data_IF_468717009684
#
_entry.id   IF_468717009684
#
_cell.length_a   1.000
_cell.length_b   1.000
_cell.length_c   1.000
_cell.angle_alpha   90.00
_cell.angle_beta   90.00
_cell.angle_gamma   90.00
#
_symmetry.space_group_name_H-M   'P 1'
#
loop_
_entity.id
_entity.type
_entity.pdbx_description
1 polymer ?
#
# COMPACT_ATOMS: atom_id res chain seq x y z
N UNK A 1 -3.07 30.62 -5.76
CA UNK A 1 -1.97 30.91 -6.72
C UNK A 1 -2.59 30.25 -7.98
N UNK A 2 -2.38 30.81 -9.02
CA UNK A 2 -2.72 30.44 -10.62
C UNK A 2 -1.52 29.39 -10.97
N UNK A 3 -1.50 28.22 -11.85
CA UNK A 3 -1.07 27.23 -12.06
C UNK A 3 -1.04 27.44 -13.48
N UNK A 4 0.11 27.54 -14.51
CA UNK A 4 -0.18 26.86 -16.02
C UNK A 4 -0.70 25.11 -16.20
N UNK A 5 -0.72 25.35 -17.40
CA UNK A 5 -0.91 23.96 -17.95
C UNK A 5 0.62 23.15 -17.77
N UNK A 6 1.45 23.45 -17.82
CA UNK A 6 2.81 22.88 -17.83
C UNK A 6 3.14 22.85 -16.54
N UNK A 7 3.07 23.25 -15.67
CA UNK A 7 3.82 23.53 -13.96
C UNK A 7 1.91 22.03 -13.73
N UNK A 8 0.82 22.03 -13.92
CA UNK A 8 -0.03 20.79 -14.04
C UNK A 8 0.27 19.88 -14.35
N UNK A 9 0.90 19.47 -15.43
CA UNK A 9 1.17 18.61 -16.31
C UNK A 9 2.90 17.85 -15.36
N UNK A 10 3.23 18.52 -14.66
CA UNK A 10 4.44 18.12 -13.68
C UNK A 10 3.52 17.86 -12.49
N UNK A 11 3.32 18.34 -11.83
CA UNK A 11 3.01 18.10 -10.58
C UNK A 11 1.42 16.91 -10.69
N UNK A 12 0.65 16.60 -11.50
CA UNK A 12 -0.19 15.32 -11.71
C UNK A 12 0.31 13.93 -11.80
N UNK A 13 1.42 13.33 -11.49
CA UNK A 13 2.07 12.25 -11.58
C UNK A 13 2.41 12.17 -10.28
N UNK A 14 2.77 13.30 -9.48
CA UNK A 14 3.05 13.52 -8.20
C UNK A 14 1.74 13.05 -7.03
N UNK A 15 0.74 13.93 -8.02
CA UNK A 15 -0.54 14.02 -7.21
C UNK A 15 -1.37 12.66 -7.01
N UNK A 16 -1.30 11.84 -8.41
CA UNK A 16 -1.38 10.76 -8.48
C UNK A 16 -1.11 9.41 -7.43
N UNK A 17 0.68 9.85 -7.78
CA UNK A 17 1.49 8.86 -6.71
C UNK A 17 0.86 9.43 -4.96
N UNK A 18 0.56 9.98 -4.96
CA UNK A 18 0.51 10.45 -3.97
C UNK A 18 -0.99 9.82 -3.31
N UNK A 19 -2.24 9.45 -4.51
CA UNK A 19 -3.16 8.94 -4.05
C UNK A 19 -3.39 7.56 -3.76
N UNK A 20 -2.36 6.98 -4.61
CA UNK A 20 -2.10 5.76 -4.30
C UNK A 20 -0.87 5.02 -3.24
N UNK A 21 -0.86 6.25 -2.16
CA UNK A 21 -0.53 6.62 -1.12
C UNK A 21 1.66 5.76 -1.14
N UNK A 22 2.11 6.32 -2.11
CA UNK A 22 3.17 6.71 -2.54
C UNK A 22 4.12 7.69 -1.11
N UNK A 23 4.90 7.45 -0.71
CA UNK A 23 5.38 8.64 0.07
C UNK A 23 5.92 9.48 -1.33
N UNK A 24 6.06 10.84 -1.27
CA UNK A 24 6.40 12.56 -1.68
C UNK A 24 7.54 12.57 -0.95
N UNK A 25 8.33 13.27 -1.83
CA UNK A 25 9.61 14.19 -0.47
C UNK A 25 9.70 15.48 -1.54
N UNK A 26 9.64 16.29 -0.76
CA UNK A 26 9.63 17.52 -1.30
C UNK A 26 11.39 18.49 -1.00
N UNK A 27 11.63 19.11 -1.57
CA UNK A 27 12.06 20.18 -1.22
C UNK A 27 12.64 21.54 -2.06
N UNK A 28 13.56 22.86 -1.44
CA UNK A 28 13.29 23.96 -2.06
C UNK A 28 14.46 23.92 -3.68
N UNK A 29 13.85 24.42 -4.16
CA UNK A 29 14.33 24.74 -5.34
C UNK A 29 15.96 25.32 -5.30
N UNK A 30 17.01 25.01 -5.59
CA UNK A 30 18.30 25.25 -5.03
C UNK A 30 18.54 27.05 -5.48
N UNK A 31 17.84 27.53 -6.31
CA UNK A 31 18.25 28.75 -6.89
C UNK A 31 17.24 29.30 -6.60
N UNK A 32 16.30 29.56 -5.36
CA UNK A 32 15.20 30.19 -4.88
C UNK A 32 15.13 30.68 -3.98
N UNK A 33 16.83 30.88 -2.80
CA UNK A 33 17.45 31.52 -1.62
C UNK A 33 18.66 31.60 -2.28
N UNK A 34 18.78 33.19 -2.58
CA UNK A 34 19.47 33.79 -2.66
C UNK A 34 20.32 33.88 -1.57
N UNK A 35 22.03 33.70 -1.30
CA UNK A 35 23.01 33.95 -0.67
C UNK A 35 22.93 32.86 0.46
N UNK A 36 22.61 31.76 0.69
CA UNK A 36 22.88 30.72 1.71
C UNK A 36 23.39 29.65 1.09
N UNK A 37 24.11 28.67 1.91
CA UNK A 37 24.65 27.82 1.50
C UNK A 37 23.59 26.47 1.81
N UNK A 38 22.75 26.40 1.13
CA UNK A 38 21.73 25.53 1.62
C UNK A 38 20.98 24.21 0.87
N UNK A 39 21.96 23.30 1.17
CA UNK A 39 21.37 21.86 0.73
C UNK A 39 20.00 21.65 1.51
N UNK A 40 18.84 21.76 1.05
CA UNK A 40 18.22 21.62 0.91
C UNK A 40 17.65 20.23 1.28
N UNK A 41 17.76 19.29 2.08
CA UNK A 41 17.18 17.94 1.75
C UNK A 41 15.83 17.17 1.82
N UNK A 42 16.16 16.54 0.64
CA UNK A 42 14.78 15.48 0.47
C UNK A 42 14.16 15.19 1.27
N UNK A 43 12.90 15.82 1.83
CA UNK A 43 12.03 15.40 2.98
C UNK A 43 11.04 15.28 2.76
N UNK A 44 10.36 14.02 3.56
CA UNK A 44 9.02 13.40 3.19
C UNK A 44 7.99 14.44 3.67
N UNK A 45 6.99 14.53 2.52
CA UNK A 45 5.55 15.11 2.63
C UNK A 45 4.23 14.63 2.98
N UNK A 46 3.57 15.20 4.49
CA UNK A 46 2.66 14.18 4.66
C UNK A 46 1.42 14.65 4.28
N UNK A 47 0.97 16.30 3.68
CA UNK A 47 0.26 16.64 2.81
C UNK A 47 -0.10 17.87 1.78
N UNK A 48 0.12 17.37 0.59
CA UNK A 48 0.84 18.26 -0.66
C UNK A 48 0.26 19.52 -0.93
N UNK A 49 1.11 20.57 -0.58
CA UNK A 49 0.80 21.82 -0.70
C UNK A 49 1.22 22.57 -2.14
N UNK A 50 1.17 23.15 -3.34
CA UNK A 50 1.83 23.56 -4.40
C UNK A 50 2.52 24.78 -4.17
N UNK A 51 4.16 24.51 -3.75
CA UNK A 51 4.55 25.91 -4.23
C UNK A 51 5.61 26.02 -5.43
N UNK A 52 5.57 27.27 -5.99
CA UNK A 52 6.44 27.84 -6.90
C UNK A 52 8.18 27.02 -7.01
N UNK A 53 8.50 27.15 -5.52
CA UNK A 53 9.89 27.58 -5.21
C UNK A 53 10.16 25.97 -4.83
N UNK A 54 9.04 25.38 -4.71
CA UNK A 54 9.57 23.15 -4.29
C UNK A 54 9.48 22.54 -5.34
N UNK A 55 10.43 21.18 -5.56
CA UNK A 55 10.22 20.16 -6.19
C UNK A 55 9.86 18.84 -5.73
N UNK A 56 9.18 18.12 -6.32
CA UNK A 56 8.45 16.98 -5.44
C UNK A 56 9.42 15.84 -6.27
N UNK A 57 9.20 14.73 -5.49
CA UNK A 57 9.42 13.61 -6.02
C UNK A 57 8.89 12.54 -5.28
N UNK A 58 8.52 11.39 -6.41
CA UNK A 58 8.21 9.87 -5.36
C UNK A 58 9.63 9.24 -4.90
N UNK A 59 9.64 9.62 -3.53
CA UNK A 59 10.80 8.94 -2.65
C UNK A 59 11.14 7.56 -3.48
N UNK A 60 12.37 6.93 -4.05
CA UNK A 60 12.64 6.15 -4.64
C UNK A 60 12.62 4.66 -4.41
N UNK A 61 12.67 4.43 -3.18
CA UNK A 61 11.97 3.34 -2.57
C UNK A 61 10.34 3.16 -2.22
N UNK A 62 9.44 4.11 -2.30
CA UNK A 62 8.59 4.26 -1.84
C UNK A 62 7.30 3.28 -2.68
N UNK A 63 6.73 2.44 -2.43
CA UNK A 63 5.63 1.31 -3.08
C UNK A 63 4.19 1.75 -2.88
N UNK A 64 3.79 2.12 -4.07
CA UNK A 64 2.23 2.12 -3.52
C UNK A 64 1.51 1.36 -2.68
N UNK A 65 0.52 2.37 -1.92
CA UNK A 65 0.23 1.35 -0.96
C UNK A 65 -1.45 0.57 -1.49
N UNK A 66 -0.71 -0.54 -2.06
CA UNK A 66 -1.71 -1.23 -2.71
C UNK A 66 -3.48 -1.23 -2.02
N UNK A 67 -4.15 -1.14 -1.96
CA UNK A 67 -5.47 -1.14 -1.63
C UNK A 67 -6.07 -3.23 -2.10
N UNK A 68 -6.44 -3.60 -0.50
CA UNK A 68 -6.75 -4.74 -0.85
C UNK A 68 -7.78 -4.54 0.12
N UNK A 69 -8.98 -5.54 -0.41
CA UNK A 69 -10.27 -6.17 0.26
C UNK A 69 -10.40 -7.15 0.19
N UNK A 70 -11.42 -7.77 1.34
CA UNK A 70 -11.48 -9.29 1.72
C UNK A 70 -11.81 -9.91 0.38
N UNK A 71 -12.16 -10.81 0.10
CA UNK A 71 -12.92 -11.79 -0.23
C UNK A 71 -14.15 -11.41 -0.57
N UNK A 72 -14.41 -11.85 -1.78
CA UNK A 72 -15.99 -11.40 -1.87
C UNK A 72 -16.93 -13.05 -1.40
N UNK A 73 -16.13 -14.25 -1.79
CA UNK A 73 -16.43 -15.78 -1.26
C UNK A 73 -15.78 -16.49 -1.38
N UNK A 74 -15.59 -17.79 -1.64
CA UNK A 74 -14.77 -18.63 -1.44
C UNK A 74 -14.44 -19.09 -2.38
N UNK A 75 -15.08 -19.34 -3.47
CA UNK A 75 -14.53 -19.70 -4.64
C UNK A 75 -13.10 -18.31 -5.25
N UNK A 76 -13.67 -17.20 -4.62
CA UNK A 76 -12.35 -16.21 -4.75
C UNK A 76 -11.34 -16.13 -4.01
N UNK A 77 -11.37 -16.86 -2.33
CA UNK A 77 -10.15 -17.02 -1.96
C UNK A 77 -9.67 -18.11 -2.39
N UNK A 78 -10.16 -19.33 -2.77
CA UNK A 78 -9.70 -20.46 -3.11
C UNK A 78 -8.87 -20.11 -4.21
N UNK A 79 -9.71 -19.09 -5.30
CA UNK A 79 -8.62 -19.23 -6.20
C UNK A 79 -7.36 -18.54 -6.10
N UNK A 80 -7.43 -17.40 -5.35
CA UNK A 80 -6.34 -16.44 -4.76
C UNK A 80 -5.40 -17.14 -4.15
N UNK A 81 -5.78 -17.58 -3.14
CA UNK A 81 -5.07 -18.96 -2.66
C UNK A 81 -3.70 -20.00 -3.54
N UNK A 82 -4.00 -20.50 -4.66
CA UNK A 82 -3.59 -21.34 -5.21
C UNK A 82 -2.67 -20.71 -5.88
N UNK A 83 -2.33 -19.27 -5.81
CA UNK A 83 -1.57 -18.47 -6.26
C UNK A 83 -0.47 -18.20 -5.49
N UNK A 84 -0.47 -18.50 -4.39
CA UNK A 84 0.19 -17.96 -2.97
C UNK A 84 1.52 -19.69 -2.05
N UNK A 85 2.73 -19.50 -1.93
CA UNK A 85 3.05 -20.53 -1.46
C UNK A 85 3.93 -19.99 -0.35
N UNK A 86 4.16 -21.67 0.74
CA UNK A 86 3.69 -22.79 0.79
C UNK A 86 1.96 -22.71 0.48
N UNK A 87 1.10 -23.03 0.03
CA UNK A 87 -0.56 -23.41 0.14
C UNK A 87 -0.87 -23.55 1.44
N UNK A 88 -2.14 -22.72 1.69
CA UNK A 88 -2.70 -22.99 2.89
C UNK A 88 -2.58 -22.44 4.33
N UNK A 89 -0.70 -21.84 3.69
CA UNK A 89 -0.26 -21.14 5.39
C UNK A 89 -0.22 -19.49 4.92
N UNK A 90 -0.77 -19.20 6.49
CA UNK A 90 -0.42 -17.89 6.17
C UNK A 90 0.25 -17.25 7.69
N UNK A 91 0.44 -16.04 7.39
CA UNK A 91 1.59 -15.53 8.46
C UNK A 91 0.98 -14.51 9.38
N UNK A 92 1.19 -14.60 11.19
CA UNK A 92 0.29 -13.50 11.83
C UNK A 92 0.99 -12.33 11.48
N UNK A 93 0.91 -11.14 11.50
CA UNK A 93 1.25 -9.80 11.25
C UNK A 93 2.07 -9.26 12.58
N UNK A 94 1.26 -10.11 14.03
CA UNK A 94 1.75 -9.21 15.50
C UNK A 94 3.40 -9.83 15.70
N UNK A 95 2.93 -11.11 15.63
CA UNK A 95 3.94 -12.00 16.00
C UNK A 95 4.44 -13.34 15.23
N UNK A 96 4.11 -12.86 14.05
CA UNK A 96 5.02 -13.35 12.85
C UNK A 96 4.74 -15.31 12.70
N UNK A 97 4.37 -16.05 13.85
CA UNK A 97 3.90 -17.25 13.60
C UNK A 97 3.57 -17.71 12.58
N UNK A 98 3.26 -18.83 12.07
CA UNK A 98 2.64 -19.79 11.05
C UNK A 98 1.60 -20.38 11.45
N UNK A 99 0.15 -20.31 10.46
CA UNK A 99 -1.17 -21.07 10.68
C UNK A 99 -1.14 -21.33 9.77
N UNK A 100 -2.01 -22.59 9.34
CA UNK A 100 -2.44 -23.61 8.56
C UNK A 100 -4.14 -23.37 8.11
N UNK A 101 -4.52 -22.89 7.20
CA UNK A 101 -6.10 -22.65 6.65
C UNK A 101 -6.44 -24.16 6.91
N UNK A 102 -7.20 -24.94 7.78
CA UNK A 102 -7.96 -26.17 7.76
C UNK A 102 -8.97 -26.49 7.12
N UNK A 103 -9.94 -25.19 6.82
CA UNK A 103 -11.15 -25.11 6.10
C UNK A 103 -11.52 -24.08 5.96
N UNK A 104 -11.82 -23.67 4.32
CA UNK A 104 -12.53 -22.73 3.46
C UNK A 104 -14.09 -22.98 3.13
N UNK A 105 -15.07 -22.50 4.04
CA UNK A 105 -16.09 -22.70 4.08
C UNK A 105 -17.01 -21.60 3.67
N UNK A 106 -18.54 -22.28 2.91
CA UNK A 106 -18.83 -21.11 2.37
C UNK A 106 -19.75 -19.90 3.16
N UNK A 107 -19.37 -18.88 3.39
CA UNK A 107 -19.71 -17.62 2.55
C UNK A 107 -19.15 -16.58 4.25
N UNK A 108 -18.63 -16.84 5.11
CA UNK A 108 -18.03 -16.24 5.80
C UNK A 108 -17.24 -16.54 6.97
N UNK A 109 -16.88 -17.69 7.22
CA UNK A 109 -15.65 -17.96 8.18
C UNK A 109 -15.18 -19.43 7.57
N UNK A 110 -13.53 -18.87 7.71
CA UNK A 110 -12.47 -19.94 7.46
C UNK A 110 -11.91 -20.52 9.01
N UNK A 111 -11.15 -21.66 8.84
CA UNK A 111 -10.99 -22.38 10.04
C UNK A 111 -8.95 -22.51 9.66
N UNK A 112 -8.38 -21.79 11.30
CA UNK A 112 -6.93 -21.65 11.07
C UNK A 112 -6.83 -22.96 12.20
N UNK A 113 -5.76 -23.82 12.00
CA UNK A 113 -5.17 -24.90 12.85
C UNK A 113 -6.56 -25.84 13.68
N UNK A 114 -7.77 -25.61 12.77
CA UNK A 114 -9.10 -26.58 13.31
C UNK A 114 -10.29 -25.71 13.95
N UNK A 115 -9.39 -24.41 14.65
CA UNK A 115 -10.22 -23.29 15.09
C UNK A 115 -11.44 -22.64 14.17
N UNK A 116 -12.38 -22.20 13.98
CA UNK A 116 -13.72 -22.14 13.50
C UNK A 116 -13.88 -20.56 13.95
N UNK A 117 -14.59 -20.04 12.77
CA UNK A 117 -15.29 -18.54 13.10
C UNK A 117 -14.28 -17.21 12.47
N UNK A 118 -13.29 -17.14 11.87
CA UNK A 118 -12.74 -16.22 11.09
C UNK A 118 -13.08 -15.99 9.97
N UNK A 119 -13.12 -14.93 9.54
CA UNK A 119 -14.21 -13.74 8.58
C UNK A 119 -12.59 -13.99 7.85
N UNK A 120 -13.03 -13.52 6.56
CA UNK A 120 -12.31 -12.79 5.51
C UNK A 120 -11.21 -11.36 5.66
N UNK A 121 -12.24 -10.43 6.92
CA UNK A 121 -11.89 -9.23 7.05
C UNK A 121 -10.95 -9.40 7.83
N UNK A 122 -11.12 -10.29 9.40
CA UNK A 122 -10.26 -10.61 10.20
C UNK A 122 -8.88 -11.22 9.80
N UNK A 123 -9.19 -12.09 8.82
CA UNK A 123 -7.97 -13.03 7.85
C UNK A 123 -6.94 -11.87 7.14
N UNK A 124 -7.50 -10.89 6.71
CA UNK A 124 -7.19 -10.05 6.10
C UNK A 124 -6.57 -8.64 6.64
N UNK A 125 -7.05 -8.60 8.07
CA UNK A 125 -6.53 -7.82 8.90
C UNK A 125 -4.96 -8.16 9.83
N UNK A 126 -5.24 -9.31 10.10
CA UNK A 126 -4.50 -9.83 10.92
C UNK A 126 -3.64 -10.34 10.46
N UNK A 127 -3.36 -11.62 9.00
CA UNK A 127 -2.90 -12.31 8.75
C UNK A 127 -2.62 -11.84 6.99
N UNK A 128 -0.98 -12.38 7.16
CA UNK A 128 -0.43 -12.73 5.38
C UNK A 128 -0.34 -13.78 4.91
N UNK A 129 -0.52 -13.85 3.34
CA UNK A 129 -0.29 -15.13 2.90
C UNK A 129 1.63 -15.54 3.46
N UNK A 130 1.99 -16.20 3.34
CA UNK A 130 3.05 -17.19 4.13
C UNK A 130 4.14 -16.60 3.17
N UNK A 131 4.13 -16.17 1.90
CA UNK A 131 4.91 -15.59 0.83
C UNK A 131 5.13 -13.89 0.95
N UNK A 132 4.30 -13.29 2.10
CA UNK A 132 4.93 -11.88 2.68
C UNK A 132 3.26 -11.52 1.82
N UNK A 133 2.64 -11.95 0.93
CA UNK A 133 1.72 -10.97 -0.01
C UNK A 133 0.59 -10.70 1.13
N UNK A 134 -0.43 -9.54 0.70
CA UNK A 134 -1.27 -9.19 1.88
C UNK A 134 -2.43 -10.15 1.66
N UNK A 135 -3.21 -10.73 2.42
CA UNK A 135 -3.89 -11.55 2.17
C UNK A 135 -5.06 -11.58 2.02
N UNK A 136 -6.16 -11.50 0.79
CA UNK A 136 -7.27 -10.58 0.63
C UNK A 136 -7.04 -9.98 -1.60
N UNK A 137 -7.99 -9.70 -1.93
CA UNK A 137 -7.61 -9.36 -3.30
C UNK A 137 -7.15 -7.63 -3.57
N UNK A 138 -6.28 -7.46 -4.15
CA UNK A 138 -5.93 -6.18 -4.85
C UNK A 138 -6.43 -5.66 -5.64
N UNK A 139 -7.04 -4.54 -4.75
CA UNK A 139 -7.94 -3.86 -5.87
C UNK A 139 -7.10 -2.79 -6.66
N UNK A 140 -7.01 -2.79 -8.05
CA UNK A 140 -6.25 -1.90 -8.92
C UNK A 140 -7.37 -0.43 -9.24
N UNK A 141 -6.88 0.77 -8.88
CA UNK A 141 -7.79 1.82 -9.18
C UNK A 141 -8.03 2.45 -10.56
#
# INVERSE_FOLDING_TARGET
>A
MSMTKDEAKEILPIIQAYAEGKIIECRTKPSTVEGTDVPNDWTEMKEIEFWKNIEYRIKPDSKAKAKYRPFANVEECWTEMKKHQPFGWVKDKKDGYYVLITAVDNGDYMSLSGNSGWSFYSLMKDYTFADGTHFGVKVEE
#
